data_IF_054789610661
#
_entry.id   IF_054789610661
#
_cell.length_a   1.000
_cell.length_b   1.000
_cell.length_c   1.000
_cell.angle_alpha   90.00
_cell.angle_beta   90.00
_cell.angle_gamma   90.00
#
_symmetry.space_group_name_H-M   'P 1'
#
loop_
_entity.id
_entity.type
_entity.pdbx_description
1 polymer ?
#
# COMPACT_ATOMS: atom_id res chain seq x y z
N UNK A 1 -11.51 -33.73 6.01
CA UNK A 1 -10.67 -32.72 6.21
C UNK A 1 -10.77 -31.61 5.88
N UNK A 2 -10.93 -30.63 6.84
CA UNK A 2 -11.46 -29.35 6.31
C UNK A 2 -10.21 -28.29 5.69
N UNK A 3 -10.22 -28.09 4.54
CA UNK A 3 -9.05 -26.80 3.88
C UNK A 3 -9.47 -25.57 4.82
N UNK A 4 -9.37 -25.37 5.83
CA UNK A 4 -9.76 -23.74 6.45
C UNK A 4 -8.30 -23.19 6.38
N UNK A 5 -7.75 -22.91 5.40
CA UNK A 5 -6.71 -22.05 5.00
C UNK A 5 -6.84 -20.83 4.97
N UNK A 6 -6.89 -20.02 6.05
CA UNK A 6 -7.51 -18.96 6.15
C UNK A 6 -7.25 -17.24 4.74
N UNK A 7 -6.68 -18.11 3.49
CA UNK A 7 -7.00 -17.09 2.22
C UNK A 7 -8.00 -17.51 1.26
N UNK A 8 -8.56 -18.53 1.03
CA UNK A 8 -10.05 -18.48 0.58
C UNK A 8 -11.07 -19.51 1.37
N UNK A 9 -12.69 -18.79 1.27
CA UNK A 9 -13.29 -19.06 1.74
C UNK A 9 -14.19 -20.04 0.35
N UNK A 10 -14.64 -21.04 0.68
CA UNK A 10 -15.27 -22.02 -0.19
C UNK A 10 -16.69 -21.98 0.47
N UNK A 11 -17.90 -22.20 -0.17
CA UNK A 11 -18.66 -22.43 0.10
C UNK A 11 -19.20 -23.55 -0.61
N UNK A 12 -20.44 -23.81 0.08
CA UNK A 12 -21.01 -25.19 -0.32
C UNK A 12 -21.50 -25.26 -2.08
N UNK A 13 -21.68 -23.89 -2.42
CA UNK A 13 -22.21 -24.04 -4.15
C UNK A 13 -21.00 -23.70 -5.01
N UNK A 14 -20.01 -23.18 -4.46
CA UNK A 14 -18.66 -23.56 -4.85
C UNK A 14 -18.14 -24.62 -5.07
N UNK A 15 -18.20 -25.69 -3.82
CA UNK A 15 -18.10 -27.07 -3.64
C UNK A 15 -18.61 -27.93 -5.19
N UNK A 16 -20.04 -27.43 -4.76
CA UNK A 16 -20.74 -28.33 -6.14
C UNK A 16 -20.64 -28.23 -7.72
N UNK A 17 -19.76 -26.51 -7.81
CA UNK A 17 -19.48 -26.19 -9.35
C UNK A 17 -18.27 -27.10 -9.25
N UNK A 18 -17.45 -26.92 -8.46
CA UNK A 18 -15.61 -27.89 -8.34
C UNK A 18 -15.72 -29.13 -8.95
N UNK A 19 -17.17 -29.67 -8.29
CA UNK A 19 -17.41 -31.34 -8.06
C UNK A 19 -17.74 -31.67 -9.48
N UNK A 20 -18.51 -30.56 -10.12
CA UNK A 20 -19.17 -30.76 -11.85
C UNK A 20 -18.01 -30.49 -12.40
N UNK A 21 -16.70 -29.71 -12.37
CA UNK A 21 -15.47 -29.71 -13.02
C UNK A 21 -14.64 -30.58 -12.93
N UNK A 22 -14.83 -31.49 -12.03
CA UNK A 22 -13.83 -32.53 -11.42
C UNK A 22 -14.61 -34.24 -12.44
N UNK A 23 -15.80 -34.34 -12.06
CA UNK A 23 -16.55 -35.15 -12.27
C UNK A 23 -17.12 -35.05 -13.84
N UNK A 24 -17.29 -33.99 -14.51
CA UNK A 24 -17.60 -33.70 -16.26
C UNK A 24 -17.03 -34.55 -16.59
N UNK A 25 -17.49 -35.58 -17.89
CA UNK A 25 -16.89 -36.63 -18.96
C UNK A 25 -17.00 -35.45 -20.18
N UNK A 26 -17.11 -34.14 -20.45
CA UNK A 26 -17.14 -33.08 -21.56
C UNK A 26 -15.78 -33.49 -21.80
N UNK A 27 -15.76 -33.37 -22.86
CA UNK A 27 -14.14 -33.43 -23.66
C UNK A 27 -13.78 -32.42 -24.62
N UNK A 28 -12.82 -32.07 -25.68
CA UNK A 28 -12.77 -31.40 -27.16
C UNK A 28 -13.27 -29.58 -26.17
N UNK A 29 -14.00 -29.62 -27.97
CA UNK A 29 -14.03 -28.09 -27.54
C UNK A 29 -14.90 -27.82 -26.56
N UNK A 30 -16.54 -28.58 -26.45
CA UNK A 30 -17.50 -28.38 -25.21
C UNK A 30 -17.11 -28.64 -24.03
N UNK A 31 -16.12 -29.43 -23.44
CA UNK A 31 -15.24 -29.35 -22.15
C UNK A 31 -14.45 -28.35 -22.07
N UNK A 32 -13.84 -27.64 -22.88
CA UNK A 32 -12.96 -26.49 -22.64
C UNK A 32 -13.93 -25.19 -22.22
N UNK A 33 -15.01 -25.30 -23.64
CA UNK A 33 -16.27 -24.14 -23.05
C UNK A 33 -16.84 -24.24 -21.78
N UNK A 34 -17.49 -25.07 -21.20
CA UNK A 34 -17.49 -25.34 -19.78
C UNK A 34 -16.88 -25.43 -18.88
N UNK A 35 -15.70 -25.96 -19.14
CA UNK A 35 -14.21 -25.38 -17.94
C UNK A 35 -14.49 -23.35 -17.97
N UNK A 36 -14.33 -23.16 -18.83
CA UNK A 36 -14.00 -21.44 -18.87
C UNK A 36 -15.94 -20.75 -18.20
N UNK A 37 -17.10 -21.74 -18.68
CA UNK A 37 -17.67 -21.23 -17.84
C UNK A 37 -18.05 -21.13 -16.46
N UNK A 38 -17.75 -22.33 -16.12
CA UNK A 38 -17.77 -23.24 -14.34
C UNK A 38 -16.13 -22.16 -13.54
N UNK A 39 -15.39 -21.59 -14.19
CA UNK A 39 -13.88 -20.22 -14.10
C UNK A 39 -14.76 -19.64 -13.30
N UNK A 40 -15.51 -18.93 -14.27
CA UNK A 40 -16.25 -17.73 -14.36
C UNK A 40 -17.57 -17.73 -13.40
N UNK A 41 -18.15 -18.86 -13.03
CA UNK A 41 -18.91 -19.01 -11.90
C UNK A 41 -18.34 -19.20 -10.43
N UNK A 42 -17.18 -19.90 -10.36
CA UNK A 42 -16.39 -20.12 -9.38
C UNK A 42 -15.89 -18.66 -8.84
N UNK A 43 -15.33 -17.73 -9.64
CA UNK A 43 -14.52 -16.12 -9.72
C UNK A 43 -15.58 -15.42 -9.23
N UNK A 44 -17.06 -15.49 -9.48
CA UNK A 44 -18.31 -14.65 -9.50
C UNK A 44 -18.57 -15.06 -7.35
N UNK A 45 -18.95 -16.79 -7.56
CA UNK A 45 -18.73 -16.94 -5.84
C UNK A 45 -17.55 -16.34 -5.00
N UNK A 46 -16.83 -16.62 -5.42
CA UNK A 46 -15.60 -16.22 -4.04
C UNK A 46 -15.81 -14.90 -4.25
N UNK A 47 -16.38 -13.52 -5.38
CA UNK A 47 -16.26 -12.69 -4.95
C UNK A 47 -17.08 -11.88 -3.89
N UNK A 48 -18.12 -13.11 -3.74
CA UNK A 48 -19.82 -12.42 -3.18
C UNK A 48 -19.38 -13.03 -1.80
N UNK A 49 -18.87 -13.97 -1.72
CA UNK A 49 -18.46 -14.99 -0.55
C UNK A 49 -17.38 -14.18 0.14
N UNK A 50 -15.97 -13.11 -0.58
CA UNK A 50 -15.42 -12.06 0.12
C UNK A 50 -16.27 -11.20 0.41
N UNK A 51 -16.96 -10.64 -0.39
CA UNK A 51 -17.58 -9.52 0.32
C UNK A 51 -18.85 -9.63 1.44
N UNK A 52 -19.44 -11.10 1.63
CA UNK A 52 -19.80 -11.12 2.74
C UNK A 52 -18.54 -11.12 4.18
N UNK A 53 -17.86 -11.53 4.12
CA UNK A 53 -16.62 -12.02 4.90
C UNK A 53 -16.22 -10.78 5.94
N UNK A 54 -16.08 -9.33 4.24
CA UNK A 54 -15.37 -8.14 4.83
C UNK A 54 -16.58 -7.64 4.99
N UNK A 55 -17.71 -7.59 5.55
CA UNK A 55 -18.78 -6.68 5.56
C UNK A 55 -18.61 -4.77 5.92
N UNK A 56 -18.48 -4.08 4.83
CA UNK A 56 -17.99 -2.93 4.67
C UNK A 56 -16.51 -2.62 4.40
N UNK A 57 -15.97 -3.89 3.62
CA UNK A 57 -14.91 -3.49 2.77
C UNK A 57 -15.97 -4.27 1.36
N UNK A 58 -16.79 -4.03 0.83
CA UNK A 58 -17.01 -3.75 -0.30
C UNK A 58 -16.08 -2.89 -0.92
N UNK A 59 -16.01 -3.21 -2.05
CA UNK A 59 -14.90 -2.23 -3.13
C UNK A 59 -15.37 -0.37 -3.30
N UNK A 60 -15.32 0.12 -1.78
CA UNK A 60 -16.39 1.08 -1.65
C UNK A 60 -15.53 2.42 -0.56
N UNK A 61 -14.27 2.21 -1.08
CA UNK A 61 -13.74 3.49 -0.79
C UNK A 61 -12.43 3.11 -1.82
N UNK A 62 -12.66 4.14 -2.94
CA UNK A 62 -11.56 4.39 -3.85
C UNK A 62 -11.69 3.55 -5.34
N UNK A 63 -12.52 3.43 -5.98
CA UNK A 63 -12.29 3.85 -7.88
C UNK A 63 -12.00 5.57 -7.60
N UNK A 64 -10.65 5.58 -6.93
CA UNK A 64 -9.70 6.94 -7.18
C UNK A 64 -10.28 6.99 -8.77
N UNK A 65 -10.75 7.90 -9.33
CA UNK A 65 -11.35 8.17 -10.50
C UNK A 65 -9.93 8.43 -10.99
N UNK A 66 -9.55 7.98 -12.40
CA UNK A 66 -8.20 7.75 -12.82
C UNK A 66 -7.59 9.35 -12.32
N UNK A 67 -8.21 10.68 -12.46
CA UNK A 67 -8.13 12.17 -12.09
C UNK A 67 -7.26 11.64 -10.51
N UNK A 68 -8.25 10.92 -10.20
CA UNK A 68 -7.60 10.88 -8.30
C UNK A 68 -6.24 10.34 -8.49
N UNK A 69 -5.83 9.55 -8.82
CA UNK A 69 -4.98 8.45 -8.87
C UNK A 69 -3.70 9.41 -9.39
N UNK A 70 -4.20 9.93 -10.34
CA UNK A 70 -3.16 10.58 -11.29
C UNK A 70 -2.21 11.84 -10.43
N UNK A 71 -3.41 12.38 -9.31
CA UNK A 71 -3.17 13.62 -8.36
C UNK A 71 -2.39 12.96 -7.18
N UNK A 72 -2.51 11.77 -6.88
CA UNK A 72 -1.92 10.99 -5.85
C UNK A 72 -0.30 10.79 -6.33
N UNK A 73 -0.40 10.16 -7.66
CA UNK A 73 1.09 10.02 -8.07
C UNK A 73 1.85 11.80 -8.11
N UNK A 74 1.20 12.71 -8.82
CA UNK A 74 1.57 14.08 -8.59
C UNK A 74 2.25 14.21 -6.85
N UNK A 75 1.25 13.83 -6.08
CA UNK A 75 1.57 14.23 -4.74
C UNK A 75 3.08 13.21 -4.75
N UNK A 76 3.07 12.25 -4.88
CA UNK A 76 4.30 11.36 -4.97
C UNK A 76 5.43 12.26 -5.63
N UNK A 77 5.47 12.38 -7.02
CA UNK A 77 6.41 13.50 -7.33
C UNK A 77 7.12 14.89 -6.29
N UNK A 78 6.10 15.28 -5.91
CA UNK A 78 6.53 16.05 -5.28
C UNK A 78 7.06 16.05 -3.73
N UNK A 79 6.90 15.19 -3.39
CA UNK A 79 7.59 14.65 -2.06
C UNK A 79 8.86 14.01 -2.34
N UNK A 80 8.89 13.16 -3.69
CA UNK A 80 10.23 12.63 -3.83
C UNK A 80 11.07 14.07 -4.28
N UNK A 81 11.23 15.08 -5.04
CA UNK A 81 11.87 15.85 -5.62
C UNK A 81 12.13 16.71 -4.11
N UNK A 82 11.69 16.79 -3.29
CA UNK A 82 11.95 17.54 -2.05
C UNK A 82 11.32 17.20 -0.48
N UNK A 83 12.08 16.22 0.03
CA UNK A 83 11.54 14.96 1.20
C UNK A 83 11.90 16.32 2.39
N UNK A 84 11.80 17.05 2.40
CA UNK A 84 12.82 17.75 3.20
C UNK A 84 11.99 19.39 3.54
N UNK A 85 11.17 19.47 2.41
CA UNK A 85 10.32 20.53 2.77
C UNK A 85 9.10 20.33 3.41
N UNK A 86 7.76 21.50 3.73
CA UNK A 86 7.22 21.54 4.46
C UNK A 86 5.77 21.03 3.97
N UNK A 87 5.97 19.92 3.61
CA UNK A 87 4.10 18.58 3.08
C UNK A 87 3.55 18.30 4.10
N UNK A 88 2.31 19.21 4.86
CA UNK A 88 1.30 19.57 5.56
C UNK A 88 0.32 18.47 4.36
N UNK A 89 -0.92 17.74 5.18
CA UNK A 89 -1.55 17.43 4.04
C UNK A 89 -2.74 18.36 3.44
N UNK A 90 -2.77 19.87 3.90
CA UNK A 90 -3.66 20.71 4.04
C UNK A 90 -2.68 21.45 2.28
N UNK A 91 -1.44 21.74 2.80
CA UNK A 91 -0.62 21.83 1.15
C UNK A 91 -0.85 20.82 0.25
N UNK A 92 -0.81 19.74 0.24
CA UNK A 92 -0.59 18.72 -1.05
C UNK A 92 -2.22 18.57 -0.91
N UNK A 93 -2.99 17.88 -0.10
CA UNK A 93 -4.28 18.65 -0.83
C UNK A 93 -5.03 19.54 -1.77
N UNK A 94 -4.14 20.78 -1.11
CA UNK A 94 -4.77 21.85 -1.97
C UNK A 94 -3.66 21.91 -3.69
N UNK A 95 -2.69 21.49 -3.54
CA UNK A 95 -1.94 21.71 -4.73
C UNK A 95 -2.21 20.36 -5.78
N UNK A 96 -3.27 19.25 -5.23
CA UNK A 96 -3.26 18.42 -6.03
C UNK A 96 -5.14 18.53 -6.52
N UNK A 97 -5.70 19.58 -5.77
CA UNK A 97 -6.73 19.49 -5.68
C UNK A 97 -7.43 18.74 -5.01
N UNK A 98 -7.40 17.22 -4.24
CA UNK A 98 -7.98 16.62 -3.81
C UNK A 98 -8.42 17.14 -2.28
N UNK A 99 -9.29 16.51 -1.69
CA UNK A 99 -9.81 16.22 -0.25
C UNK A 99 -8.94 15.95 1.09
N UNK A 100 -8.51 16.09 2.04
CA UNK A 100 -7.66 15.99 3.18
C UNK A 100 -8.18 14.14 3.60
N UNK A 101 -9.47 13.43 3.55
CA UNK A 101 -9.82 11.93 3.17
C UNK A 101 -9.35 11.47 2.18
N UNK A 102 -9.56 11.78 1.10
CA UNK A 102 -8.93 11.20 -0.41
C UNK A 102 -7.52 11.13 0.06
N UNK A 103 -6.98 12.12 0.15
CA UNK A 103 -5.56 12.01 0.26
C UNK A 103 -5.03 11.19 1.36
N UNK A 104 -4.97 10.87 2.24
CA UNK A 104 -4.93 10.22 3.06
C UNK A 104 -5.44 8.64 2.98
N UNK A 105 -6.42 8.71 2.61
CA UNK A 105 -6.98 6.92 2.67
C UNK A 105 -6.56 6.59 1.39
N UNK A 106 -6.56 7.34 0.22
CA UNK A 106 -6.39 7.01 -1.28
C UNK A 106 -4.23 6.85 -1.14
N UNK A 107 -3.37 7.68 -0.60
CA UNK A 107 -2.52 7.41 -0.65
C UNK A 107 -1.81 6.14 -0.09
N UNK A 108 -2.31 6.05 1.21
CA UNK A 108 -2.33 4.82 1.85
C UNK A 108 -2.92 3.68 1.10
N UNK A 109 -3.80 3.53 0.42
CA UNK A 109 -4.02 2.30 -0.79
C UNK A 109 -3.56 2.30 -1.82
N UNK A 110 -3.02 3.52 -2.10
CA UNK A 110 -1.94 3.54 -3.46
C UNK A 110 -0.94 2.49 -3.55
N UNK A 111 -0.08 3.45 -2.29
CA UNK A 111 1.26 3.24 -2.05
C UNK A 111 1.63 2.26 -0.61
N UNK A 112 0.22 2.22 0.01
CA UNK A 112 0.84 0.88 1.32
C UNK A 112 1.27 2.15 2.36
N UNK A 113 1.93 2.93 2.59
CA UNK A 113 2.00 3.77 3.78
C UNK A 113 1.14 5.19 3.81
N UNK A 114 0.95 6.25 5.19
CA UNK A 114 0.63 6.74 5.12
C UNK A 114 1.74 8.10 4.57
N UNK A 115 0.90 8.82 3.73
CA UNK A 115 1.82 10.44 3.48
C UNK A 115 2.70 10.56 4.19
N UNK A 116 2.71 10.37 5.74
CA UNK A 116 3.90 11.29 6.66
C UNK A 116 5.13 10.32 6.68
N UNK A 117 4.41 8.87 6.46
CA UNK A 117 5.21 7.45 7.16
C UNK A 117 5.77 7.48 5.70
N UNK A 118 5.37 7.84 4.64
CA UNK A 118 6.65 7.69 3.07
C UNK A 118 7.53 8.21 3.34
N UNK A 119 7.15 10.14 3.46
CA UNK A 119 8.01 11.10 3.82
C UNK A 119 8.96 10.66 4.84
N UNK A 120 8.71 10.34 5.62
CA UNK A 120 9.65 9.50 7.02
C UNK A 120 10.76 8.98 6.53
N UNK A 121 10.21 8.10 5.80
CA UNK A 121 10.85 6.74 5.02
C UNK A 121 11.97 7.68 4.40
N UNK A 122 11.59 8.17 3.71
CA UNK A 122 12.55 9.24 2.46
C UNK A 122 13.70 9.76 3.42
N UNK A 123 13.18 10.43 4.14
CA UNK A 123 14.14 11.46 4.92
C UNK A 123 15.40 10.75 5.80
N UNK A 124 14.76 9.31 6.16
CA UNK A 124 15.69 8.58 6.80
C UNK A 124 16.40 8.11 5.91
N UNK A 125 16.64 7.78 4.43
CA UNK A 125 17.39 6.92 3.43
C UNK A 125 18.07 7.93 3.08
N UNK A 126 17.91 9.68 2.96
CA UNK A 126 18.87 10.74 2.94
C UNK A 126 19.78 10.54 3.61
N UNK A 127 19.10 10.87 5.22
CA UNK A 127 20.18 10.59 6.05
C UNK A 127 21.11 9.78 6.32
N UNK A 128 20.70 8.46 5.84
CA UNK A 128 21.83 7.62 5.66
C UNK A 128 22.83 7.85 5.13
N UNK A 129 22.50 7.91 3.78
CA UNK A 129 23.69 8.69 2.80
C UNK A 129 24.55 9.90 3.23
N UNK A 130 23.82 10.52 3.78
CA UNK A 130 24.71 12.15 4.30
C UNK A 130 25.63 11.61 5.49
N UNK A 131 24.88 10.86 6.60
CA UNK A 131 25.82 10.51 7.46
C UNK A 131 26.95 9.46 6.96
N UNK A 132 27.10 8.40 5.80
CA UNK A 132 27.74 7.84 4.95
C UNK A 132 28.97 8.48 4.50
N UNK A 133 28.40 9.82 4.20
CA UNK A 133 29.25 11.00 3.01
C UNK A 133 30.08 11.66 4.27
N UNK A 134 30.06 10.91 5.67
CA UNK A 134 30.47 12.01 6.77
C UNK A 134 30.19 13.52 6.72
N UNK A 135 29.05 13.69 6.70
CA UNK A 135 28.02 15.11 7.22
C UNK A 135 27.99 14.33 8.93
N UNK A 136 28.05 15.57 9.44
CA UNK A 136 27.66 16.01 11.05
C UNK A 136 26.35 15.48 11.34
N UNK A 137 26.24 14.79 12.63
CA UNK A 137 24.30 14.51 12.87
C UNK A 137 23.48 15.58 13.06
N UNK A 138 23.95 17.01 13.54
CA UNK A 138 23.52 18.15 14.02
C UNK A 138 22.95 18.33 12.58
N UNK A 139 23.93 18.60 11.76
CA UNK A 139 23.58 19.36 10.56
C UNK A 139 22.60 18.03 9.65
N UNK A 140 22.69 16.60 9.33
CA UNK A 140 21.68 16.06 8.87
C UNK A 140 20.19 16.41 9.49
N UNK A 141 20.89 16.56 10.67
CA UNK A 141 18.92 16.23 11.67
C UNK A 141 18.53 18.01 11.42
N UNK A 142 18.91 19.08 11.34
CA UNK A 142 18.76 20.13 10.59
C UNK A 142 18.07 20.25 9.22
N UNK A 143 18.77 19.73 8.68
CA UNK A 143 18.90 19.62 6.82
C UNK A 143 17.30 18.82 6.48
N UNK A 144 16.90 18.25 7.38
CA UNK A 144 15.78 17.00 7.30
C UNK A 144 14.52 17.80 7.80
N UNK A 145 14.39 18.69 8.51
CA UNK A 145 13.65 19.36 9.01
C UNK A 145 13.11 18.82 10.80
N UNK A 146 14.22 18.38 11.30
CA UNK A 146 13.78 18.15 12.53
C UNK A 146 14.59 19.47 13.48
N UNK A 147 14.06 19.49 14.15
CA UNK A 147 13.93 20.82 15.57
C UNK A 147 15.15 20.87 16.59
N UNK A 148 15.34 19.69 16.73
CA UNK A 148 16.74 18.93 17.45
C UNK A 148 17.10 17.80 16.69
N UNK A 149 18.23 17.48 17.01
CA UNK A 149 19.63 16.49 17.02
C UNK A 149 19.13 15.27 17.77
N UNK A 150 18.84 15.12 18.78
CA UNK A 150 18.06 14.10 19.88
C UNK A 150 16.90 13.68 19.00
N UNK A 151 15.95 14.39 18.86
CA UNK A 151 14.64 13.92 17.71
C UNK A 151 15.21 12.92 16.81
N UNK A 152 15.55 13.71 15.75
CA UNK A 152 16.31 13.00 14.79
C UNK A 152 17.24 11.61 15.52
N UNK A 153 18.31 11.84 16.02
CA UNK A 153 18.64 10.25 16.51
C UNK A 153 18.05 9.26 17.05
N UNK A 154 16.81 9.83 17.46
CA UNK A 154 15.46 8.82 18.18
C UNK A 154 15.02 8.51 16.92
N UNK A 155 14.19 8.95 16.20
CA UNK A 155 13.66 8.44 14.99
C UNK A 155 14.99 8.05 14.29
N UNK A 156 16.59 7.90 13.88
CA UNK A 156 17.24 7.36 13.05
C UNK A 156 17.01 5.87 13.68
N UNK A 157 17.26 5.78 15.40
CA UNK A 157 17.75 4.41 15.84
C UNK A 157 16.53 3.61 15.54
N UNK A 158 14.97 4.14 15.58
CA UNK A 158 14.34 3.51 15.92
C UNK A 158 14.06 2.69 14.39
N UNK A 159 14.24 3.50 13.17
CA UNK A 159 14.46 3.06 12.00
C UNK A 159 15.74 1.70 11.69
N UNK A 160 16.91 2.37 11.73
CA UNK A 160 17.54 1.40 11.32
C UNK A 160 18.70 0.74 12.66
N UNK A 161 17.73 0.64 14.06
CA UNK A 161 19.00 0.04 15.25
C UNK A 161 19.62 0.52 15.95
N UNK A 162 20.63 1.45 15.33
CA UNK A 162 21.41 1.87 15.67
C UNK A 162 21.53 3.66 15.15
N UNK A 163 22.47 4.39 16.58
CA UNK A 163 22.51 5.77 16.44
C UNK A 163 23.29 6.40 15.02
N UNK A 164 22.98 7.69 14.89
CA UNK A 164 23.71 7.95 14.04
C UNK A 164 25.20 8.30 14.20
N UNK A 165 25.21 8.48 15.49
CA UNK A 165 26.70 8.58 15.97
C UNK A 165 27.81 7.33 15.63
N UNK A 166 27.04 6.26 15.90
CA UNK A 166 27.63 5.03 15.61
C UNK A 166 27.45 4.41 13.84
N UNK A 167 26.66 5.21 13.72
CA UNK A 167 26.48 4.87 12.20
C UNK A 167 27.16 5.54 10.74
N UNK A 168 27.66 6.87 11.54
CA UNK A 168 28.71 7.38 10.71
C UNK A 168 30.15 7.05 10.85
N UNK A 169 30.95 5.80 12.00
CA UNK A 169 31.86 5.77 12.16
C UNK A 169 32.43 4.11 11.69
#
# INVERSE_FOLDING_TARGET
>A
MMLNTGLLHVTPQMLSVLTDMITSRRTGYYGKMLMEARVLELFMLQTEALQEKFPGKACGYLLESAGDIEKLYFIKELIDKDPEMDHSLKKLSRQAGLNIFKLKNGFKSVFGDTVFGYIHHLRMEKARKLLLEGEQVSTVAYLLGYTTPNNFSTAFRKRFGISPGKFKR
#
